data_IF_970844058500
#
_entry.id   IF_970844058500
#
_cell.length_a   1.000
_cell.length_b   1.000
_cell.length_c   1.000
_cell.angle_alpha   90.00
_cell.angle_beta   90.00
_cell.angle_gamma   90.00
#
_symmetry.space_group_name_H-M   'P 1'
#
loop_
_entity.id
_entity.type
_entity.pdbx_description
1 polymer ?
#
# COMPACT_ATOMS: atom_id res chain seq x y z
N UNK A 1 37.09 -15.47 14.46
CA UNK A 1 36.22 -15.26 15.18
C UNK A 1 36.83 -15.05 16.69
N UNK A 2 36.56 -13.50 17.54
CA UNK A 2 36.84 -13.75 18.51
C UNK A 2 35.96 -14.83 19.55
N UNK A 3 36.40 -15.11 20.68
CA UNK A 3 36.03 -15.89 21.90
C UNK A 3 34.89 -14.92 22.92
N UNK A 4 33.30 -15.68 22.10
CA UNK A 4 32.85 -14.29 22.86
C UNK A 4 32.57 -15.14 24.85
N UNK A 5 32.83 -14.24 25.68
CA UNK A 5 32.74 -13.96 27.15
C UNK A 5 31.10 -14.13 27.19
N UNK A 6 30.92 -14.64 28.44
CA UNK A 6 29.37 -14.39 28.85
C UNK A 6 29.79 -13.80 30.24
N UNK A 7 28.31 -13.63 30.79
CA UNK A 7 28.46 -13.11 32.05
C UNK A 7 29.18 -11.91 32.67
N UNK A 8 29.42 -11.80 33.88
CA UNK A 8 30.77 -10.51 34.25
C UNK A 8 31.28 -10.90 33.78
N UNK A 9 32.51 -12.06 32.99
CA UNK A 9 33.52 -11.40 32.11
C UNK A 9 33.25 -10.49 31.09
N UNK A 10 32.03 -11.06 29.95
CA UNK A 10 31.58 -9.95 29.23
C UNK A 10 31.38 -8.27 29.57
N UNK A 11 30.66 -8.83 30.70
CA UNK A 11 30.75 -6.74 31.29
C UNK A 11 31.87 -6.31 31.68
N UNK A 12 32.78 -6.81 32.21
CA UNK A 12 34.18 -6.55 32.63
C UNK A 12 35.12 -6.18 31.47
N UNK A 13 34.56 -7.13 29.86
CA UNK A 13 35.53 -6.74 28.72
C UNK A 13 34.79 -5.43 27.98
N UNK A 14 33.38 -5.28 27.97
CA UNK A 14 32.74 -4.42 27.52
C UNK A 14 33.05 -2.91 27.80
N UNK A 15 33.54 -2.83 29.36
CA UNK A 15 33.38 -1.72 29.85
C UNK A 15 35.33 -1.61 29.79
N UNK A 16 35.77 -2.42 29.57
CA UNK A 16 37.17 -2.16 29.31
C UNK A 16 37.52 -1.56 28.14
N UNK A 17 36.95 -2.32 27.12
CA UNK A 17 36.98 -1.76 25.75
C UNK A 17 36.74 -0.27 25.52
N UNK A 18 35.44 0.10 25.99
CA UNK A 18 34.75 1.37 25.90
C UNK A 18 35.99 2.38 26.77
N UNK A 19 36.28 2.11 27.80
CA UNK A 19 37.50 2.74 28.65
C UNK A 19 38.26 3.16 27.65
N UNK A 20 39.06 2.09 26.95
CA UNK A 20 40.34 2.42 26.30
C UNK A 20 40.03 3.41 24.95
N UNK A 21 39.20 2.81 24.26
CA UNK A 21 38.32 3.52 23.22
C UNK A 21 38.00 4.96 24.13
N UNK A 22 37.56 5.25 25.26
CA UNK A 22 37.23 7.10 25.68
C UNK A 22 39.29 7.22 26.14
N UNK A 23 39.54 6.54 26.22
CA UNK A 23 41.32 6.81 26.62
C UNK A 23 42.06 7.78 25.44
N UNK A 24 41.31 6.35 24.33
CA UNK A 24 42.35 6.85 22.95
C UNK A 24 41.36 8.08 22.29
N UNK A 25 40.12 8.95 22.69
CA UNK A 25 39.54 9.98 21.87
C UNK A 25 40.33 11.05 22.47
N UNK A 26 40.70 11.05 23.70
CA UNK A 26 41.93 11.99 24.31
C UNK A 26 42.98 12.11 24.11
N UNK A 27 44.04 11.07 24.52
CA UNK A 27 45.02 10.45 23.69
C UNK A 27 45.62 9.43 22.76
N UNK A 28 45.46 9.85 21.45
CA UNK A 28 45.32 8.68 20.47
C UNK A 28 46.37 7.74 20.69
N UNK A 29 46.08 6.85 20.67
CA UNK A 29 47.21 5.60 20.79
C UNK A 29 47.62 4.34 20.39
N UNK A 30 45.83 3.78 20.08
CA UNK A 30 45.58 3.60 19.34
C UNK A 30 45.81 3.10 17.69
N UNK A 31 46.30 2.20 17.29
CA UNK A 31 46.01 2.31 15.40
C UNK A 31 44.92 1.91 14.39
N UNK A 32 44.23 2.61 13.58
CA UNK A 32 43.21 2.34 12.72
C UNK A 32 42.81 1.36 13.35
N UNK A 33 43.64 0.08 13.17
CA UNK A 33 43.07 -1.34 12.82
C UNK A 33 42.84 -1.56 14.47
N UNK A 34 43.53 -1.23 15.46
CA UNK A 34 43.19 -1.53 16.80
C UNK A 34 41.98 -1.07 17.08
N UNK A 35 41.46 -0.02 16.88
CA UNK A 35 40.20 0.79 17.34
C UNK A 35 38.96 0.16 16.14
N UNK A 36 39.28 -0.16 14.72
CA UNK A 36 38.03 -1.07 14.13
C UNK A 36 38.28 -2.81 14.55
N UNK A 37 38.97 -3.02 15.72
CA UNK A 37 39.14 -4.11 16.40
C UNK A 37 38.24 -4.86 17.36
N UNK A 38 38.36 -3.52 18.31
CA UNK A 38 37.88 -3.18 19.37
C UNK A 38 36.38 -2.86 19.55
N UNK A 39 36.14 -1.68 18.11
CA UNK A 39 34.53 -1.28 17.84
C UNK A 39 33.91 -2.60 16.86
N UNK A 40 34.60 -3.72 16.62
CA UNK A 40 33.70 -4.81 15.71
C UNK A 40 34.11 -5.76 16.98
N UNK A 41 34.55 -5.94 18.13
CA UNK A 41 33.99 -6.61 19.32
C UNK A 41 32.84 -6.18 20.16
N UNK A 42 32.72 -5.22 20.46
CA UNK A 42 32.03 -4.29 20.79
C UNK A 42 30.52 -4.28 20.10
N UNK A 43 30.46 -4.25 18.62
CA UNK A 43 29.57 -4.58 17.93
C UNK A 43 28.69 -5.71 18.55
N UNK A 44 29.67 -6.72 18.22
CA UNK A 44 29.32 -8.14 18.32
C UNK A 44 28.50 -8.46 20.38
N UNK A 45 29.63 -8.08 20.92
CA UNK A 45 28.99 -8.14 22.22
C UNK A 45 27.34 -7.37 22.60
N UNK A 46 27.46 -6.26 21.57
CA UNK A 46 25.93 -5.50 21.93
C UNK A 46 25.13 -6.20 20.86
N UNK A 47 25.04 -7.25 20.36
CA UNK A 47 24.29 -8.17 20.03
C UNK A 47 22.94 -8.72 20.58
N UNK A 48 23.79 -8.58 22.32
CA UNK A 48 22.81 -9.02 23.10
C UNK A 48 22.99 -7.87 24.38
N UNK A 49 21.64 -7.59 24.71
CA UNK A 49 21.62 -6.45 26.10
C UNK A 49 22.25 -6.94 27.23
N UNK A 50 22.41 -8.22 27.48
CA UNK A 50 22.70 -8.77 28.79
C UNK A 50 23.94 -8.42 28.84
N UNK A 51 24.39 -8.10 29.91
CA UNK A 51 25.95 -7.79 30.48
C UNK A 51 26.58 -6.73 29.25
N UNK A 52 26.17 -6.45 28.40
CA UNK A 52 26.25 -4.88 27.82
C UNK A 52 26.39 -3.67 27.88
N UNK A 53 25.81 -3.69 29.23
CA UNK A 53 24.88 -2.52 29.80
C UNK A 53 25.96 -1.13 29.48
N UNK A 54 27.53 -0.76 29.58
CA UNK A 54 28.26 0.31 29.48
C UNK A 54 28.03 0.94 27.45
N UNK A 55 27.43 -0.43 26.93
CA UNK A 55 27.30 0.50 25.40
C UNK A 55 26.23 1.27 25.54
N UNK A 56 25.06 1.07 26.19
CA UNK A 56 24.02 1.76 26.02
C UNK A 56 23.74 3.22 27.15
N UNK A 57 24.61 3.62 27.77
CA UNK A 57 24.99 4.69 28.54
C UNK A 57 24.92 5.89 27.70
N UNK A 58 25.40 7.04 27.95
CA UNK A 58 25.36 8.48 27.97
C UNK A 58 26.87 8.42 27.81
N UNK A 59 27.78 8.01 28.44
CA UNK A 59 28.70 7.71 28.20
C UNK A 59 29.71 6.89 26.88
N UNK A 60 29.01 5.51 26.86
CA UNK A 60 29.25 4.63 25.96
C UNK A 60 28.84 5.34 24.65
N UNK A 61 27.63 5.88 24.43
CA UNK A 61 26.92 6.79 23.44
C UNK A 61 27.41 7.85 22.91
N UNK A 62 28.06 8.25 23.47
CA UNK A 62 29.10 9.87 23.54
C UNK A 62 30.15 9.31 22.99
N UNK A 63 30.76 8.00 23.43
CA UNK A 63 32.13 7.51 22.76
C UNK A 63 32.21 7.14 21.52
N UNK A 64 31.18 6.03 21.35
CA UNK A 64 30.57 6.11 20.11
C UNK A 64 30.17 6.91 18.95
N UNK A 65 29.39 7.98 19.02
CA UNK A 65 29.09 8.95 18.58
C UNK A 65 30.65 9.57 17.96
N UNK A 66 31.75 10.10 19.20
CA UNK A 66 32.74 10.47 18.34
C UNK A 66 33.66 9.77 17.65
N UNK A 67 33.39 8.23 17.63
CA UNK A 67 34.25 7.40 16.70
C UNK A 67 33.04 7.81 15.32
N UNK A 68 31.31 7.59 15.44
CA UNK A 68 30.86 7.36 14.66
C UNK A 68 30.87 8.50 13.05
N UNK A 69 31.09 9.78 14.27
CA UNK A 69 30.79 10.94 12.96
C UNK A 69 32.25 12.11 13.09
N UNK A 70 32.91 11.54 13.61
CA UNK A 70 34.23 12.51 13.70
C UNK A 70 35.57 11.95 13.14
N UNK A 71 35.43 10.32 13.47
CA UNK A 71 36.81 9.97 13.11
C UNK A 71 37.02 10.05 11.36
N UNK A 72 38.10 10.30 10.76
CA UNK A 72 38.28 10.21 9.40
C UNK A 72 38.29 8.40 8.54
N UNK A 73 38.75 7.73 9.68
CA UNK A 73 38.76 6.49 8.89
C UNK A 73 37.43 6.05 8.65
N UNK A 74 36.97 5.45 7.52
CA UNK A 74 35.76 5.55 7.00
C UNK A 74 35.44 3.85 8.02
N UNK A 75 36.36 3.35 7.30
CA UNK A 75 35.97 2.11 8.36
C UNK A 75 35.77 1.44 10.10
N UNK A 76 36.78 2.46 10.53
CA UNK A 76 36.43 2.65 12.39
C UNK A 76 35.20 3.39 12.52
N UNK A 77 34.66 4.21 11.66
CA UNK A 77 33.25 5.22 11.78
C UNK A 77 32.03 4.16 11.18
N UNK A 78 32.25 3.47 10.18
CA UNK A 78 30.91 2.53 10.06
C UNK A 78 31.21 1.34 11.37
N UNK A 79 31.91 0.87 11.91
CA UNK A 79 31.66 -0.17 12.77
C UNK A 79 31.13 0.52 14.42
N UNK A 80 31.88 1.96 14.52
CA UNK A 80 31.05 2.83 15.57
C UNK A 80 29.70 2.98 14.89
N UNK A 81 29.15 3.02 13.92
CA UNK A 81 27.68 3.40 13.76
C UNK A 81 27.12 1.73 13.41
N UNK A 82 27.23 0.36 13.32
CA UNK A 82 27.31 -0.41 13.45
C UNK A 82 26.39 -0.86 14.98
N UNK A 83 27.60 -0.30 15.68
CA UNK A 83 27.23 -0.38 17.73
C UNK A 83 26.25 0.31 17.55
N UNK A 84 25.94 1.52 17.50
CA UNK A 84 25.20 2.30 17.52
C UNK A 84 23.89 2.39 16.83
N UNK A 85 23.90 1.47 15.85
CA UNK A 85 22.44 0.70 15.39
C UNK A 85 21.51 -0.15 16.07
N UNK A 86 22.74 -1.08 16.72
CA UNK A 86 22.20 -1.84 17.39
C UNK A 86 21.99 -1.50 18.81
N UNK A 87 22.56 -0.55 19.20
CA UNK A 87 22.12 -0.10 20.81
C UNK A 87 21.07 0.82 20.45
N UNK A 88 20.45 1.50 19.87
CA UNK A 88 18.61 2.30 19.43
C UNK A 88 18.27 1.58 19.04
N UNK A 89 18.43 -0.11 17.83
CA UNK A 89 17.32 -0.94 18.25
C UNK A 89 16.33 -1.36 19.29
N UNK A 90 18.11 -2.21 20.45
CA UNK A 90 17.69 -2.90 21.21
C UNK A 90 17.43 -2.59 22.75
N UNK A 91 17.65 -0.69 22.80
CA UNK A 91 17.55 -0.02 24.19
C UNK A 91 16.50 1.07 23.29
N UNK A 92 15.32 1.20 23.82
CA UNK A 92 14.49 2.42 22.86
C UNK A 92 15.67 4.02 23.87
N UNK A 93 15.46 3.96 25.42
CA UNK A 93 16.20 5.31 25.77
C UNK A 93 17.80 5.58 25.08
N UNK A 94 18.32 4.48 24.37
CA UNK A 94 19.74 4.84 23.59
C UNK A 94 19.14 6.37 22.49
N UNK A 95 17.97 5.80 22.20
CA UNK A 95 17.78 6.51 21.13
C UNK A 95 17.73 8.70 21.70
N UNK A 96 16.40 8.78 23.01
CA UNK A 96 16.57 10.00 23.27
C UNK A 96 18.31 10.79 23.67
N UNK A 97 19.26 9.56 24.58
CA UNK A 97 20.15 10.12 24.58
C UNK A 97 21.25 10.63 23.28
N UNK A 98 21.04 9.35 22.34
CA UNK A 98 21.72 10.14 21.10
C UNK A 98 21.14 11.24 20.85
N UNK A 99 20.19 11.55 21.01
CA UNK A 99 19.12 13.19 20.69
C UNK A 99 20.01 14.24 21.94
N UNK A 100 19.78 13.70 22.58
CA UNK A 100 20.30 14.55 23.72
C UNK A 100 22.02 14.73 23.54
N UNK A 101 22.75 14.06 22.75
CA UNK A 101 24.18 14.37 22.37
C UNK A 101 24.35 15.35 21.43
N UNK A 102 23.21 15.70 20.78
CA UNK A 102 23.46 16.37 19.60
C UNK A 102 24.59 15.33 18.39
N UNK A 103 23.71 14.53 18.43
CA UNK A 103 24.25 13.22 17.11
C UNK A 103 23.34 13.26 15.88
N UNK A 104 22.32 13.88 15.91
CA UNK A 104 21.30 13.69 14.92
C UNK A 104 21.72 14.80 13.68
N UNK A 105 22.25 15.73 13.89
CA UNK A 105 22.32 16.74 12.96
C UNK A 105 24.27 16.29 12.44
N UNK A 106 25.05 15.74 13.45
CA UNK A 106 25.92 15.03 12.68
C UNK A 106 25.34 13.72 11.67
N UNK A 107 24.36 13.23 12.08
CA UNK A 107 24.15 12.13 11.34
C UNK A 107 23.74 12.41 9.53
N UNK A 108 22.86 13.53 9.99
CA UNK A 108 21.93 14.26 8.77
C UNK A 108 23.25 14.57 8.02
N UNK A 109 24.74 15.60 8.23
CA UNK A 109 25.60 15.56 7.70
C UNK A 109 26.21 14.41 7.31
N UNK A 110 26.49 13.01 8.06
CA UNK A 110 27.46 12.06 7.34
C UNK A 110 26.27 11.26 6.51
N UNK A 111 25.32 11.54 6.23
CA UNK A 111 24.57 11.51 5.16
C UNK A 111 24.66 11.61 3.36
N UNK A 112 25.35 12.52 3.72
CA UNK A 112 25.92 13.58 2.47
C UNK A 112 27.18 12.46 1.85
N UNK A 113 27.40 11.37 2.64
CA UNK A 113 28.29 10.61 2.14
C UNK A 113 27.96 9.71 1.00
N UNK A 114 28.89 9.25 -0.32
CA UNK A 114 27.93 8.53 -1.30
C UNK A 114 28.45 7.10 -0.83
N UNK A 115 28.73 6.68 0.15
CA UNK A 115 28.73 5.46 0.19
C UNK A 115 27.24 4.91 0.68
N UNK A 116 27.72 3.23 0.26
CA UNK A 116 26.07 2.70 0.53
C UNK A 116 26.03 2.13 1.92
N UNK A 117 27.00 1.47 2.01
CA UNK A 117 27.19 1.23 4.24
C UNK A 117 26.92 2.54 4.94
N UNK A 118 27.26 3.63 4.74
CA UNK A 118 26.56 4.95 5.22
C UNK A 118 25.48 5.34 4.60
N UNK A 119 25.27 5.03 3.70
CA UNK A 119 23.69 5.49 3.71
C UNK A 119 22.84 4.71 4.70
N UNK A 120 22.77 2.73 4.38
CA UNK A 120 21.91 2.30 5.20
C UNK A 120 22.33 2.58 6.61
N UNK A 121 23.26 2.58 7.10
CA UNK A 121 23.65 2.68 8.80
C UNK A 121 23.22 4.29 9.25
N UNK A 122 23.44 5.31 8.58
CA UNK A 122 22.44 6.48 9.17
C UNK A 122 20.86 6.24 8.74
N UNK A 123 20.81 6.31 7.55
CA UNK A 123 19.21 5.74 7.11
C UNK A 123 18.58 5.31 8.50
N UNK A 124 18.89 4.19 8.85
CA UNK A 124 18.76 2.97 10.03
C UNK A 124 18.90 4.25 11.17
N UNK A 125 19.52 4.96 11.46
CA UNK A 125 20.04 5.69 13.28
C UNK A 125 19.04 6.40 12.80
N UNK A 126 18.82 7.05 11.97
CA UNK A 126 17.49 8.23 11.66
C UNK A 126 16.47 7.75 12.09
N UNK A 127 16.42 6.55 11.22
CA UNK A 127 14.78 6.10 11.44
C UNK A 127 14.53 5.61 12.53
N UNK A 128 15.36 4.88 13.40
CA UNK A 128 14.95 4.59 15.44
C UNK A 128 14.63 5.85 16.00
N UNK A 129 15.16 7.35 15.37
CA UNK A 129 14.80 7.72 16.16
C UNK A 129 13.77 8.65 15.79
N UNK A 130 12.85 8.44 14.95
CA UNK A 130 11.63 8.80 14.65
C UNK A 130 10.43 8.06 15.68
N UNK A 131 11.21 7.46 16.28
CA UNK A 131 10.19 6.46 17.88
C UNK A 131 11.01 6.74 19.01
N UNK A 132 9.87 7.00 19.70
CA UNK A 132 10.50 7.06 21.76
C UNK A 132 11.67 8.46 21.47
N UNK A 133 11.70 9.47 20.55
CA UNK A 133 12.70 10.45 20.77
C UNK A 133 12.27 11.48 19.84
N UNK A 134 12.69 12.70 20.64
CA UNK A 134 12.64 14.33 19.85
C UNK A 134 13.47 14.55 19.45
N UNK A 135 14.31 13.81 18.29
CA UNK A 135 14.83 14.55 17.08
C UNK A 135 14.05 15.37 16.14
N UNK A 136 14.32 16.50 16.14
CA UNK A 136 13.71 17.76 14.78
C UNK A 136 14.29 17.55 13.66
N UNK A 137 13.28 16.79 12.80
CA UNK A 137 13.06 16.68 11.46
C UNK A 137 13.25 17.63 10.86
N UNK A 138 12.66 18.53 11.24
CA UNK A 138 12.08 20.00 10.64
C UNK A 138 14.09 20.98 10.75
N UNK A 139 14.73 20.74 11.38
CA UNK A 139 15.62 21.46 11.60
C UNK A 139 16.65 20.71 10.72
N UNK A 140 16.32 19.48 10.99
CA UNK A 140 17.85 18.14 10.17
C UNK A 140 16.87 18.22 8.65
N UNK A 141 15.69 19.12 7.71
CA UNK A 141 15.47 19.16 6.49
C UNK A 141 16.16 20.78 5.92
N UNK A 142 16.01 21.28 6.48
CA UNK A 142 16.04 22.56 6.34
C UNK A 142 17.03 23.56 6.65
N UNK A 143 18.18 22.91 8.02
CA UNK A 143 19.57 23.15 8.12
C UNK A 143 20.47 22.41 7.86
N UNK A 144 20.33 21.13 7.39
CA UNK A 144 21.02 20.10 7.38
C UNK A 144 21.04 19.13 6.12
N UNK A 145 19.60 19.79 4.95
CA UNK A 145 19.68 19.08 3.80
C UNK A 145 19.47 17.90 3.32
N UNK A 146 18.35 17.63 4.76
CA UNK A 146 18.69 16.00 4.96
C UNK A 146 17.70 15.50 3.81
N UNK A 147 16.44 16.40 3.34
CA UNK A 147 15.72 16.01 2.53
C UNK A 147 16.31 15.34 0.96
N UNK A 148 17.04 16.77 0.39
CA UNK A 148 17.52 16.40 -0.52
C UNK A 148 18.71 15.13 -0.70
N UNK A 149 19.53 14.67 0.19
CA UNK A 149 20.08 13.95 0.35
C UNK A 149 19.85 12.31 0.33
N UNK A 150 18.50 12.00 0.55
CA UNK A 150 17.79 11.41 0.86
C UNK A 150 17.00 11.46 -0.68
N UNK A 151 16.71 12.51 -1.13
CA UNK A 151 16.54 12.83 -2.90
C UNK A 151 17.44 11.97 -3.60
N UNK A 152 18.65 12.39 -3.34
CA UNK A 152 20.09 12.05 -4.08
C UNK A 152 20.18 10.75 -4.09
N UNK A 153 19.94 9.95 -2.58
CA UNK A 153 19.96 8.38 -2.52
C UNK A 153 18.87 7.63 -2.91
N UNK A 154 17.89 8.07 -3.51
CA UNK A 154 16.72 7.30 -4.47
C UNK A 154 17.33 7.50 -5.70
N UNK A 155 17.48 8.94 -6.20
CA UNK A 155 18.04 9.28 -7.36
C UNK A 155 19.46 7.97 -7.98
N UNK A 156 20.30 7.74 -6.73
CA UNK A 156 21.33 7.46 -7.38
C UNK A 156 21.04 5.54 -7.63
N UNK A 157 19.71 5.15 -6.78
CA UNK A 157 19.41 4.03 -6.85
C UNK A 157 18.44 3.51 -7.97
N UNK A 158 17.41 4.81 -8.50
CA UNK A 158 16.58 4.70 -9.47
C UNK A 158 17.99 4.69 -10.88
N UNK A 159 18.98 5.30 -10.72
CA UNK A 159 20.43 5.43 -11.86
C UNK A 159 20.73 4.32 -12.37
N UNK A 160 20.43 3.01 -11.66
CA UNK A 160 20.60 1.84 -11.85
C UNK A 160 19.67 0.48 -13.17
N UNK A 161 18.45 1.45 -12.65
CA UNK A 161 17.43 0.91 -13.77
C UNK A 161 17.36 1.53 -15.09
N UNK A 162 18.57 2.25 -15.46
CA UNK A 162 18.39 2.77 -16.54
C UNK A 162 18.02 2.08 -17.84
N UNK A 163 19.31 1.08 -18.11
CA UNK A 163 19.52 0.29 -19.38
C UNK A 163 19.01 -1.19 -19.19
N UNK A 164 18.19 -1.97 -20.40
CA UNK A 164 17.88 -2.96 -20.78
C UNK A 164 19.38 -3.92 -19.82
N UNK A 165 20.47 -4.12 -20.23
CA UNK A 165 21.54 -4.61 -20.40
C UNK A 165 22.36 -4.68 -18.58
N UNK A 166 21.60 -3.48 -18.20
CA UNK A 166 22.19 -3.12 -16.77
C UNK A 166 20.98 -3.91 -15.64
N UNK A 167 20.08 -4.09 -16.35
CA UNK A 167 19.37 -5.60 -15.70
C UNK A 167 19.88 -6.88 -15.19
N UNK A 168 20.76 -7.02 -15.63
CA UNK A 168 21.67 -8.50 -15.04
C UNK A 168 22.61 -7.55 -13.54
N UNK A 169 22.16 -6.48 -13.77
CA UNK A 169 22.80 -5.40 -12.51
C UNK A 169 22.27 -5.02 -11.73
N UNK A 170 20.69 -5.59 -11.40
CA UNK A 170 19.64 -5.51 -10.25
C UNK A 170 20.74 -5.70 -9.44
N UNK A 171 20.82 -4.43 -8.31
CA UNK A 171 20.95 -4.60 -6.60
C UNK A 171 21.73 -5.65 -6.60
N UNK A 172 23.42 -6.16 -7.61
CA UNK A 172 23.93 -7.52 -7.25
C UNK A 172 24.39 -7.19 -6.01
N UNK A 173 24.72 -6.59 -4.98
CA UNK A 173 24.72 -6.91 -3.86
C UNK A 173 23.76 -6.69 -2.85
N UNK A 174 24.02 -7.32 -1.81
CA UNK A 174 22.72 -7.13 -0.84
C UNK A 174 22.44 -5.68 -0.15
N UNK A 175 23.44 -5.39 0.03
CA UNK A 175 23.92 -4.03 0.58
C UNK A 175 22.86 -3.08 -0.11
N UNK A 176 22.95 -2.80 -1.45
CA UNK A 176 22.28 -1.96 -2.08
C UNK A 176 20.86 -1.73 -1.59
N UNK A 177 20.04 -2.95 -1.71
CA UNK A 177 18.80 -3.34 -1.30
C UNK A 177 18.70 -2.73 -0.02
N UNK A 178 19.40 -3.51 1.21
CA UNK A 178 18.82 -3.13 2.24
C UNK A 178 19.39 -1.36 2.73
N UNK A 179 20.14 -0.63 1.84
CA UNK A 179 20.32 0.61 2.05
C UNK A 179 18.69 1.83 0.98
N UNK A 180 18.69 1.22 -0.06
CA UNK A 180 17.53 1.11 -0.75
C UNK A 180 16.29 1.21 0.67
N UNK A 181 16.17 -0.22 1.47
CA UNK A 181 14.83 0.10 1.92
C UNK A 181 14.87 0.55 3.34
N UNK A 182 16.16 1.13 3.88
CA UNK A 182 16.20 1.96 5.03
C UNK A 182 16.06 3.76 4.77
N UNK A 183 16.75 4.22 3.59
CA UNK A 183 16.10 4.93 3.17
C UNK A 183 15.07 4.95 2.65
N UNK A 184 13.99 4.03 2.56
CA UNK A 184 12.26 4.29 1.89
C UNK A 184 11.91 4.47 3.44
N UNK A 185 12.20 3.40 4.62
CA UNK A 185 11.46 3.15 5.36
C UNK A 185 11.75 5.03 6.37
N UNK A 186 12.79 5.08 6.31
CA UNK A 186 13.14 6.48 6.61
C UNK A 186 12.38 7.82 6.17
N UNK A 187 12.40 7.99 5.21
CA UNK A 187 11.59 8.75 4.29
C UNK A 187 9.92 8.50 4.75
N UNK A 188 9.20 6.99 4.58
CA UNK A 188 8.26 6.60 4.98
C UNK A 188 7.31 7.45 6.50
N UNK A 189 8.79 7.27 7.56
CA UNK A 189 8.83 7.49 8.62
C UNK A 189 8.22 8.90 9.27
N UNK A 190 9.65 9.94 8.07
CA UNK A 190 9.37 11.24 8.24
C UNK A 190 8.20 11.64 7.61
N UNK A 191 7.65 11.61 6.69
CA UNK A 191 6.80 11.83 6.05
C UNK A 191 5.17 11.25 6.82
N UNK A 192 5.31 10.50 7.27
CA UNK A 192 4.11 10.24 8.11
C UNK A 192 3.80 11.20 9.28
N UNK A 193 4.74 11.53 10.67
CA UNK A 193 5.21 11.93 11.48
C UNK A 193 5.33 13.77 11.27
N UNK A 194 5.54 14.11 10.01
CA UNK A 194 5.78 15.76 9.91
C UNK A 194 5.16 15.44 8.36
N UNK A 195 3.78 15.55 8.08
CA UNK A 195 3.14 15.76 7.07
C UNK A 195 3.94 16.93 6.43
N UNK A 196 4.25 18.02 6.96
CA UNK A 196 4.43 19.83 6.09
C UNK A 196 5.82 19.55 5.30
N UNK A 197 6.56 18.41 5.67
CA UNK A 197 7.75 18.11 5.08
C UNK A 197 7.81 17.35 3.72
N UNK A 198 6.75 16.99 3.21
CA UNK A 198 6.54 15.73 2.44
C UNK A 198 7.08 16.57 1.18
N UNK A 199 6.68 17.92 0.70
CA UNK A 199 6.65 18.91 -0.19
C UNK A 199 8.64 18.29 -0.64
N UNK A 200 9.51 18.81 -0.04
CA UNK A 200 10.54 18.21 0.16
C UNK A 200 10.90 17.27 -0.73
N UNK A 201 10.29 15.72 -0.50
CA UNK A 201 10.67 14.93 -0.90
C UNK A 201 10.33 14.77 -2.27
N UNK A 202 9.58 15.48 -2.84
CA UNK A 202 8.25 15.39 -4.30
C UNK A 202 9.20 14.77 -5.29
N UNK A 203 11.45 15.20 -5.23
CA UNK A 203 12.18 14.88 -6.16
C UNK A 203 11.87 13.18 -6.42
N UNK A 204 12.17 12.77 -4.84
CA UNK A 204 11.74 11.38 -5.09
C UNK A 204 10.43 10.42 -6.07
N UNK A 205 9.28 11.08 -6.21
CA UNK A 205 8.44 10.46 -6.80
C UNK A 205 8.74 9.64 -7.99
N UNK A 206 9.71 10.88 -8.80
CA UNK A 206 9.87 9.54 -10.39
C UNK A 206 10.66 8.69 -10.59
N UNK A 207 11.59 8.97 -9.44
CA UNK A 207 12.91 7.91 -9.03
C UNK A 207 12.37 6.81 -8.49
N UNK A 208 11.30 6.40 -7.70
CA UNK A 208 10.67 5.40 -7.43
C UNK A 208 9.80 4.42 -7.93
N UNK A 209 9.08 5.42 -9.04
CA UNK A 209 8.29 5.17 -9.74
C UNK A 209 9.29 4.30 -10.68
N UNK A 210 10.29 4.88 -11.48
CA UNK A 210 11.04 4.39 -12.14
C UNK A 210 12.28 2.91 -11.73
N UNK A 211 12.05 2.62 -10.53
CA UNK A 211 12.80 1.79 -10.04
C UNK A 211 11.43 0.73 -9.54
N UNK A 212 9.76 1.00 -9.63
CA UNK A 212 8.52 0.24 -9.58
C UNK A 212 8.65 -0.73 -10.80
N UNK A 213 8.66 0.11 -12.00
CA UNK A 213 8.19 -0.16 -13.50
C UNK A 213 9.47 -0.38 -14.19
N UNK A 214 10.73 -0.50 -13.61
CA UNK A 214 12.07 -1.55 -14.60
C UNK A 214 12.72 -2.72 -14.08
N UNK A 215 12.07 -2.37 -12.45
CA UNK A 215 12.63 -4.16 -11.88
C UNK A 215 12.02 -5.16 -12.23
N UNK A 216 12.61 -6.17 -12.10
CA UNK A 216 11.89 -7.67 -12.32
C UNK A 216 11.02 -7.74 -10.98
N UNK A 217 9.98 -8.67 -11.60
CA UNK A 217 8.58 -8.73 -10.75
C UNK A 217 9.67 -10.05 -9.08
N UNK A 218 9.31 -9.18 -8.13
CA UNK A 218 9.62 -10.15 -7.13
C UNK A 218 8.60 -11.80 -6.84
N UNK A 219 9.31 -12.64 -6.10
CA UNK A 219 8.69 -14.42 -6.20
C UNK A 219 7.57 -13.42 -5.47
N UNK A 220 6.93 -13.05 -4.53
CA UNK A 220 5.76 -12.16 -4.08
C UNK A 220 5.84 -10.86 -4.40
N UNK A 221 4.74 -10.52 -5.11
CA UNK A 221 4.65 -8.95 -5.62
C UNK A 221 4.81 -7.61 -4.82
N UNK A 222 4.65 -8.10 -3.83
CA UNK A 222 4.55 -7.06 -2.56
C UNK A 222 5.99 -6.92 -1.42
N UNK A 223 6.91 -8.23 -1.73
CA UNK A 223 7.96 -8.65 -1.21
C UNK A 223 8.88 -7.21 -0.83
N UNK A 224 9.57 -6.96 0.02
CA UNK A 224 10.47 -5.98 0.08
C UNK A 224 11.44 -5.83 -1.53
N UNK A 225 11.81 -5.02 -1.66
CA UNK A 225 12.08 -3.47 -1.47
C UNK A 225 10.55 -3.12 -2.04
N UNK A 226 9.43 -3.61 -2.85
CA UNK A 226 8.04 -3.44 -3.65
C UNK A 226 7.44 -2.51 -2.51
N UNK A 227 6.98 -3.24 -1.61
CA UNK A 227 6.37 -2.70 -0.08
C UNK A 227 6.85 -1.21 0.08
N UNK A 228 8.11 -1.46 0.78
CA UNK A 228 8.51 0.24 0.77
C UNK A 228 8.57 1.34 -0.49
N UNK A 229 8.37 0.98 -1.68
CA UNK A 229 8.35 1.84 -2.50
C UNK A 229 7.06 2.21 -2.08
N UNK A 230 6.29 1.83 -2.39
CA UNK A 230 4.54 1.75 -2.12
C UNK A 230 4.17 2.79 -1.15
N UNK A 231 4.72 2.11 -0.01
CA UNK A 231 4.64 2.90 1.49
C UNK A 231 5.27 4.34 1.03
N UNK A 232 6.45 4.37 0.77
CA UNK A 232 7.07 6.03 0.85
C UNK A 232 6.00 6.51 -0.04
N UNK A 233 5.74 6.38 -0.97
CA UNK A 233 4.43 6.68 -2.33
C UNK A 233 3.29 7.16 -1.37
N UNK A 234 2.87 6.46 -0.56
CA UNK A 234 1.60 6.78 -0.12
C UNK A 234 1.54 7.94 0.71
N UNK A 235 2.58 8.56 1.43
CA UNK A 235 2.77 10.05 1.86
C UNK A 235 3.04 10.69 0.87
N UNK A 236 3.61 10.42 0.02
CA UNK A 236 4.52 10.99 -0.98
C UNK A 236 3.30 12.23 -2.20
N UNK A 237 2.45 11.18 -2.61
CA UNK A 237 1.46 11.37 -3.49
C UNK A 237 0.04 11.80 -2.10
N UNK A 238 0.23 12.79 -1.93
CA UNK A 238 -1.00 13.68 -0.87
C UNK A 238 -2.16 13.50 -1.78
N UNK A 239 -3.40 13.07 -1.16
CA UNK A 239 -4.34 14.21 -1.16
C UNK A 239 -5.02 15.20 -1.24
N UNK A 240 -4.36 16.22 -2.10
CA UNK A 240 -4.62 17.72 -2.73
C UNK A 240 -5.93 17.43 -3.70
N UNK A 241 -7.01 18.49 -3.49
CA UNK A 241 -8.31 18.68 -4.38
C UNK A 241 -7.91 18.42 -5.58
N UNK A 242 -8.36 18.06 -6.18
CA UNK A 242 -8.83 17.96 -7.74
C UNK A 242 -8.43 19.11 -8.30
N UNK A 243 -7.56 19.83 -8.65
CA UNK A 243 -7.29 20.57 -9.70
C UNK A 243 -8.09 20.47 -10.88
N UNK A 244 -8.20 21.19 -11.63
CA UNK A 244 -8.38 21.17 -13.53
C UNK A 244 -7.09 20.58 -14.11
N UNK A 245 -7.59 19.92 -15.19
CA UNK A 245 -6.66 19.43 -16.21
C UNK A 245 -5.41 20.15 -17.06
N UNK A 246 -5.99 21.58 -16.70
CA UNK A 246 -5.04 23.14 -17.14
C UNK A 246 -4.47 23.56 -15.98
N UNK A 247 -4.83 23.47 -14.79
CA UNK A 247 -4.60 24.06 -13.55
C UNK A 247 -4.35 22.98 -12.13
N UNK A 248 -3.44 21.95 -11.75
CA UNK A 248 -3.53 21.05 -11.05
C UNK A 248 -3.10 21.63 -9.72
N UNK A 249 -3.36 21.77 -8.53
CA UNK A 249 -3.07 22.45 -7.60
C UNK A 249 -1.58 22.13 -7.12
N UNK A 250 -0.89 21.44 -7.44
CA UNK A 250 0.39 21.44 -7.29
C UNK A 250 0.68 20.53 -8.81
N UNK A 251 1.50 21.48 -9.24
CA UNK A 251 1.82 20.81 -10.35
C UNK A 251 2.83 20.28 -10.94
N UNK A 252 4.14 20.27 -9.59
CA UNK A 252 5.23 19.51 -9.60
C UNK A 252 4.96 18.23 -8.80
N UNK A 253 3.78 17.82 -8.26
CA UNK A 253 3.31 16.49 -7.90
C UNK A 253 2.77 15.77 -9.13
N UNK A 254 2.19 16.69 -9.87
CA UNK A 254 1.37 15.91 -10.86
C UNK A 254 2.11 15.59 -11.85
N UNK A 255 3.54 16.51 -12.47
CA UNK A 255 4.18 15.70 -13.04
C UNK A 255 5.43 15.46 -12.38
N UNK A 256 5.18 14.92 -11.81
CA UNK A 256 6.05 13.44 -10.87
C UNK A 256 5.45 12.26 -11.13
N UNK A 257 3.98 12.33 -11.09
CA UNK A 257 2.77 10.87 -10.94
C UNK A 257 2.63 10.73 -12.45
N UNK A 258 2.74 11.76 -12.94
CA UNK A 258 2.00 11.74 -14.62
C UNK A 258 3.22 11.89 -16.20
N UNK A 259 4.09 10.80 -16.07
CA UNK A 259 5.58 11.39 -16.67
C UNK A 259 4.74 11.72 -18.29
N UNK A 260 5.68 12.68 -18.67
CA UNK A 260 4.72 13.11 -20.04
C UNK A 260 5.27 12.26 -21.07
N UNK A 261 6.49 11.08 -21.14
CA UNK A 261 6.32 10.47 -22.02
C UNK A 261 5.31 9.26 -21.99
N UNK A 262 4.73 9.12 -21.25
CA UNK A 262 3.99 8.00 -21.18
C UNK A 262 2.60 8.21 -19.85
N UNK A 263 1.82 9.25 -19.86
CA UNK A 263 0.70 9.28 -18.63
C UNK A 263 0.63 8.54 -17.64
N UNK A 264 0.05 7.05 -18.34
CA UNK A 264 -0.65 6.33 -17.64
C UNK A 264 0.18 5.18 -17.15
N UNK A 265 1.81 5.12 -17.41
CA UNK A 265 2.79 3.88 -17.09
C UNK A 265 2.55 3.52 -15.70
N UNK A 266 2.68 4.86 -14.38
CA UNK A 266 2.58 4.26 -13.65
C UNK A 266 1.61 4.15 -12.67
N UNK A 267 0.10 4.20 -12.94
CA UNK A 267 -0.88 3.84 -12.71
C UNK A 267 -1.59 2.48 -13.20
N UNK A 268 -1.12 1.96 -14.57
CA UNK A 268 -0.78 0.82 -15.23
C UNK A 268 -0.12 -0.33 -14.63
N UNK A 269 1.42 -0.04 -13.82
CA UNK A 269 2.07 -0.53 -13.16
C UNK A 269 1.69 -1.13 -11.73
N UNK A 270 1.38 -0.74 -11.10
CA UNK A 270 0.40 -0.34 -10.12
C UNK A 270 -0.72 -1.40 -10.02
N UNK A 271 -2.06 -0.75 -10.78
CA UNK A 271 -3.04 -2.15 -11.14
C UNK A 271 -2.14 -3.46 -11.51
N UNK A 272 -1.65 -3.76 -12.40
CA UNK A 272 -0.89 -4.91 -12.65
C UNK A 272 -0.10 -5.66 -11.30
N UNK A 273 0.58 -4.83 -10.55
CA UNK A 273 1.08 -4.95 -9.58
C UNK A 273 0.04 -5.64 -8.88
N UNK A 274 -1.47 -5.20 -8.26
CA UNK A 274 -2.72 -4.84 -7.28
C UNK A 274 -3.32 -6.82 -8.45
N UNK A 275 -3.20 -6.58 -9.47
CA UNK A 275 -3.51 -7.96 -9.57
C UNK A 275 -2.49 -9.46 -9.63
N UNK A 276 -1.36 -9.34 -9.40
CA UNK A 276 -0.33 -10.02 -9.18
C UNK A 276 -0.67 -10.87 -7.68
N UNK A 277 -0.40 -9.39 -7.27
CA UNK A 277 -0.78 -9.53 -5.58
C UNK A 277 -1.96 -10.05 -5.13
N UNK A 278 -3.19 -10.07 -5.45
CA UNK A 278 -4.63 -10.61 -5.71
C UNK A 278 -4.21 -12.20 -5.76
N UNK A 279 -3.67 -12.65 -6.64
CA UNK A 279 -3.37 -14.02 -7.18
C UNK A 279 -2.51 -14.48 -6.43
N UNK A 280 -1.37 -13.84 -5.81
CA UNK A 280 -0.02 -14.74 -4.90
C UNK A 280 -0.72 -14.88 -4.08
N UNK A 281 -1.13 -13.89 -3.04
CA UNK A 281 -1.36 -13.59 -1.44
C UNK A 281 -2.49 -14.28 -0.77
N UNK A 282 -2.73 -15.45 0.02
CA UNK A 282 -3.59 -15.77 0.65
C UNK A 282 -4.85 -14.92 0.61
N UNK A 283 -5.99 -14.68 1.26
CA UNK A 283 -7.30 -14.14 1.05
C UNK A 283 -7.34 -13.64 2.81
N UNK A 284 -6.40 -14.17 3.66
CA UNK A 284 -5.96 -14.02 5.07
C UNK A 284 -5.15 -13.16 5.41
N UNK A 285 -4.55 -12.53 4.04
CA UNK A 285 -3.55 -11.73 3.89
C UNK A 285 -3.45 -10.30 3.82
N UNK A 286 -4.72 -10.50 2.21
CA UNK A 286 -4.63 -9.69 1.43
C UNK A 286 -4.92 -8.21 2.33
N UNK A 287 -6.15 -8.05 3.16
CA UNK A 287 -6.29 -6.90 4.01
C UNK A 287 -4.91 -5.78 4.38
N UNK A 288 -4.20 -6.48 5.22
CA UNK A 288 -3.15 -6.10 6.11
C UNK A 288 -2.32 -5.54 4.43
N UNK A 289 -1.72 -6.77 3.41
CA UNK A 289 -0.81 -6.45 2.31
C UNK A 289 -0.90 -5.81 1.33
N UNK A 290 -2.34 -5.60 0.86
CA UNK A 290 -2.65 -4.85 -0.55
C UNK A 290 -3.25 -3.29 0.13
N UNK A 291 -4.00 -3.00 1.38
CA UNK A 291 -3.79 -1.81 1.83
C UNK A 291 -3.48 -0.71 1.37
N UNK A 292 -1.96 -0.51 1.40
CA UNK A 292 -1.18 0.32 1.22
C UNK A 292 -1.18 0.97 -0.36
N UNK A 293 -1.31 -0.24 -0.94
CA UNK A 293 -1.39 -0.16 -2.52
C UNK A 293 -2.73 0.29 -2.84
N UNK A 294 -3.74 -0.16 -2.58
CA UNK A 294 -5.14 0.02 -2.94
C UNK A 294 -5.22 1.76 -2.68
N UNK A 295 -4.74 2.08 -1.11
CA UNK A 295 -5.32 3.50 -0.96
C UNK A 295 -4.33 4.46 -2.24
N UNK A 296 -3.16 3.67 -2.10
CA UNK A 296 -2.45 4.54 -3.11
C UNK A 296 -3.04 4.68 -4.91
N UNK A 297 -3.85 3.73 -5.20
CA UNK A 297 -4.41 3.88 -6.35
C UNK A 297 -5.42 4.95 -6.09
N UNK A 298 -6.33 4.64 -5.13
CA UNK A 298 -7.25 5.48 -4.99
C UNK A 298 -7.11 7.43 -5.29
N UNK A 299 -5.50 7.53 -4.28
CA UNK A 299 -5.09 9.13 -4.63
C UNK A 299 -4.83 9.07 -5.54
N UNK A 300 -3.88 8.39 -6.58
CA UNK A 300 -3.61 8.49 -7.85
C UNK A 300 -4.87 8.82 -8.68
N UNK A 301 -6.00 8.23 -8.43
CA UNK A 301 -6.85 8.02 -9.34
C UNK A 301 -7.69 9.30 -9.29
N UNK A 302 -7.59 9.78 -7.76
CA UNK A 302 -8.41 11.42 -7.31
C UNK A 302 -7.49 12.63 -8.17
N UNK A 303 -6.32 12.30 -8.18
CA UNK A 303 -5.13 13.69 -8.88
C UNK A 303 -5.15 13.67 -10.28
N UNK A 304 -5.79 12.19 -11.18
CA UNK A 304 -5.95 12.08 -12.11
C UNK A 304 -6.14 12.89 -13.32
N UNK A 305 -6.03 13.00 -14.35
CA UNK A 305 -6.40 13.84 -15.43
C UNK A 305 -7.31 13.15 -16.08
N UNK A 306 -8.95 13.47 -16.52
CA UNK A 306 -9.68 12.67 -16.79
C UNK A 306 -9.06 11.59 -18.09
N UNK A 307 -8.27 11.49 -19.00
CA UNK A 307 -7.91 10.54 -19.95
C UNK A 307 -6.97 9.60 -19.37
N UNK A 308 -6.27 9.95 -17.93
CA UNK A 308 -5.83 8.66 -17.42
C UNK A 308 -6.94 7.96 -16.37
N UNK A 309 -8.35 8.61 -16.19
CA UNK A 309 -9.09 7.88 -14.96
C UNK A 309 -9.42 7.28 -16.01
N UNK A 310 -10.31 7.29 -17.41
CA UNK A 310 -10.80 6.88 -18.13
C UNK A 310 -9.71 4.79 -18.56
N UNK A 311 -8.76 5.47 -18.32
CA UNK A 311 -7.35 4.07 -18.69
C UNK A 311 -7.85 2.95 -17.61
N UNK A 312 -7.45 4.01 -16.21
CA UNK A 312 -7.88 3.35 -14.97
C UNK A 312 -9.16 2.56 -14.92
N UNK A 313 -10.33 3.44 -14.66
CA UNK A 313 -11.65 2.80 -15.16
C UNK A 313 -11.73 1.69 -16.41
N UNK A 314 -11.10 1.70 -17.25
CA UNK A 314 -11.11 0.48 -18.52
C UNK A 314 -10.49 -0.67 -17.89
N UNK A 315 -9.44 -0.70 -16.74
CA UNK A 315 -8.87 -1.68 -16.09
C UNK A 315 -9.20 -2.36 -14.83
N UNK A 316 -10.20 -1.42 -14.14
CA UNK A 316 -10.50 -1.93 -12.68
C UNK A 316 -12.15 -1.95 -12.76
N UNK A 317 -13.02 -1.33 -13.75
CA UNK A 317 -14.35 -1.76 -13.95
C UNK A 317 -14.50 -2.96 -14.99
N UNK A 318 -16.00 -3.59 -14.58
CA UNK A 318 -16.07 -4.98 -15.38
C UNK A 318 -16.50 -4.06 -16.85
N UNK A 319 -15.91 -5.12 -18.18
CA UNK A 319 -15.48 -4.81 -19.31
C UNK A 319 -16.75 -5.89 -20.08
N UNK A 320 -17.44 -5.18 -21.48
CA UNK A 320 -18.22 -6.01 -21.94
C UNK A 320 -18.09 -7.54 -22.17
N UNK A 321 -16.69 -7.94 -22.19
CA UNK A 321 -15.81 -9.26 -22.14
C UNK A 321 -16.18 -10.04 -20.76
N UNK A 322 -16.42 -8.87 -19.34
CA UNK A 322 -16.52 -10.01 -18.69
C UNK A 322 -17.76 -9.81 -18.02
N UNK A 323 -18.79 -9.59 -18.75
CA UNK A 323 -20.17 -9.59 -18.73
C UNK A 323 -20.77 -10.90 -19.99
N UNK A 324 -19.56 -11.48 -20.58
CA UNK A 324 -20.13 -12.64 -21.46
C UNK A 324 -20.68 -13.92 -20.38
N UNK A 325 -19.71 -13.45 -18.90
CA UNK A 325 -20.88 -14.90 -17.54
C UNK A 325 -21.12 -13.79 -16.38
N UNK A 326 -21.80 -14.25 -15.56
CA UNK A 326 -22.28 -13.34 -14.66
C UNK A 326 -20.65 -12.80 -13.65
N UNK A 327 -21.05 -11.54 -13.29
CA UNK A 327 -20.52 -10.78 -12.85
C UNK A 327 -19.32 -11.46 -11.77
N UNK A 328 -18.62 -11.66 -11.70
CA UNK A 328 -17.58 -12.01 -10.61
C UNK A 328 -17.18 -13.51 -10.62
N UNK A 329 -17.66 -14.28 -11.94
CA UNK A 329 -17.05 -14.93 -12.35
C UNK A 329 -15.91 -15.14 -13.46
N UNK A 330 -15.67 -14.52 -14.02
CA UNK A 330 -14.13 -14.70 -14.78
C UNK A 330 -13.27 -14.45 -13.83
N UNK A 331 -12.14 -14.42 -14.73
CA UNK A 331 -10.66 -14.72 -14.09
C UNK A 331 -9.87 -13.14 -14.43
N UNK A 332 -10.49 -12.27 -14.63
CA UNK A 332 -10.37 -10.89 -14.71
C UNK A 332 -10.26 -10.19 -13.40
N UNK A 333 -9.47 -8.98 -13.79
CA UNK A 333 -9.39 -8.28 -12.31
C UNK A 333 -10.33 -7.69 -11.64
N UNK A 334 -11.30 -6.20 -12.49
CA UNK A 334 -12.39 -6.05 -12.36
C UNK A 334 -13.08 -7.42 -11.81
N UNK A 335 -13.15 -8.72 -11.92
CA UNK A 335 -14.22 -9.82 -11.46
C UNK A 335 -13.78 -9.86 -9.95
N UNK A 336 -12.09 -10.48 -9.79
CA UNK A 336 -11.53 -10.79 -8.30
C UNK A 336 -11.78 -9.87 -7.65
N UNK A 337 -11.79 -8.37 -7.62
CA UNK A 337 -12.37 -7.19 -6.82
C UNK A 337 -13.85 -7.27 -6.77
N UNK A 338 -15.01 -7.58 -7.63
CA UNK A 338 -16.40 -7.71 -7.21
C UNK A 338 -16.23 -9.22 -5.54
N UNK A 339 -15.33 -10.17 -6.39
CA UNK A 339 -15.72 -11.06 -5.29
C UNK A 339 -15.02 -11.02 -3.85
N UNK A 340 -13.74 -9.89 -3.82
CA UNK A 340 -13.24 -9.28 -2.45
C UNK A 340 -14.49 -8.44 -2.05
N UNK A 341 -15.10 -7.52 -2.98
CA UNK A 341 -16.16 -6.80 -2.24
C UNK A 341 -17.43 -7.23 -1.88
N UNK A 342 -17.52 -8.91 -1.68
CA UNK A 342 -18.08 -9.55 -0.92
C UNK A 342 -17.74 -10.22 -0.18
N UNK A 343 -16.49 -10.69 0.26
CA UNK A 343 -15.81 -11.58 1.12
C UNK A 343 -15.89 -10.85 2.35
N UNK A 344 -16.37 -12.13 2.73
CA UNK A 344 -16.46 -12.17 4.61
C UNK A 344 -15.09 -12.10 5.25
N UNK A 345 -14.07 -12.74 4.49
CA UNK A 345 -12.60 -13.17 4.94
C UNK A 345 -11.62 -11.36 5.09
N UNK A 346 -12.12 -10.61 4.36
CA UNK A 346 -11.27 -9.27 3.83
C UNK A 346 -12.38 -7.82 4.14
N UNK A 347 -12.73 -7.98 5.50
CA UNK A 347 -14.10 -6.85 6.21
C UNK A 347 -13.07 -5.23 5.46
N UNK A 348 -12.24 -5.41 5.87
CA UNK A 348 -12.01 -3.54 5.73
C UNK A 348 -11.28 -3.48 4.26
N UNK A 349 -11.11 -4.69 3.17
CA UNK A 349 -10.80 -4.53 1.53
C UNK A 349 -12.46 -4.56 1.12
N UNK A 350 -12.94 -5.32 1.52
CA UNK A 350 -14.36 -5.32 1.13
C UNK A 350 -15.08 -3.79 0.77
N UNK A 351 -15.06 -3.34 2.07
CA UNK A 351 -15.29 -1.84 2.44
C UNK A 351 -14.77 -0.45 1.28
N UNK A 352 -13.58 -0.89 1.29
CA UNK A 352 -12.56 -0.17 0.29
C UNK A 352 -12.74 0.04 -0.61
N UNK A 353 -12.99 -1.78 -1.47
CA UNK A 353 -12.91 -1.79 -2.88
C UNK A 353 -14.44 -1.22 -3.39
N UNK A 354 -15.15 -1.62 -2.64
CA UNK A 354 -16.68 -1.32 -2.66
C UNK A 354 -16.88 0.72 -3.01
N UNK A 355 -16.43 1.17 -2.16
CA UNK A 355 -15.94 2.78 -1.92
C UNK A 355 -15.18 3.23 -3.37
N UNK A 356 -14.00 2.88 -3.84
CA UNK A 356 -13.47 3.09 -4.88
C UNK A 356 -14.22 2.87 -6.07
N UNK A 357 -14.89 1.51 -6.63
CA UNK A 357 -15.61 1.49 -7.73
C UNK A 357 -16.97 2.05 -8.01
N UNK A 358 -17.43 2.98 -6.23
CA UNK A 358 -18.10 3.90 -6.36
C UNK A 358 -17.52 4.97 -7.57
N UNK A 359 -16.52 5.63 -6.56
CA UNK A 359 -15.38 6.86 -7.11
C UNK A 359 -15.10 6.63 -8.33
N UNK A 360 -14.74 5.08 -9.14
CA UNK A 360 -14.15 5.01 -10.40
C UNK A 360 -15.88 5.09 -11.16
N UNK A 361 -16.41 5.49 -10.82
CA UNK A 361 -18.06 5.63 -11.40
C UNK A 361 -18.45 7.12 -11.16
N UNK A 362 -17.62 7.99 -11.01
CA UNK A 362 -17.81 9.43 -10.88
C UNK A 362 -19.01 9.52 -9.38
N UNK A 363 -19.04 8.65 -8.45
CA UNK A 363 -19.60 8.97 -7.48
C UNK A 363 -21.10 8.97 -7.63
N UNK A 364 -21.67 8.07 -9.28
CA UNK A 364 -23.28 8.48 -9.14
C UNK A 364 -23.60 6.78 -9.02
N UNK A 365 -24.62 6.81 -8.07
CA UNK A 365 -25.42 5.42 -8.17
C UNK A 365 -25.83 5.24 -9.30
N UNK A 366 -26.24 6.09 -10.52
CA UNK A 366 -26.87 5.22 -11.46
C UNK A 366 -25.56 4.67 -12.48
N UNK A 367 -24.49 5.21 -12.33
CA UNK A 367 -23.31 5.03 -13.23
C UNK A 367 -22.76 3.82 -12.08
N UNK A 368 -22.65 3.63 -10.83
CA UNK A 368 -22.52 2.56 -10.38
C UNK A 368 -22.86 1.12 -10.58
N UNK A 369 -24.39 0.93 -10.59
CA UNK A 369 -24.62 -0.01 -10.74
C UNK A 369 -24.69 0.11 -11.92
N UNK A 370 -25.19 0.38 -13.22
CA UNK A 370 -24.53 0.28 -14.30
C UNK A 370 -23.17 -0.54 -15.03
N UNK A 371 -22.27 -0.24 -13.64
CA UNK A 371 -20.74 -0.60 -13.71
C UNK A 371 -20.66 -2.34 -13.23
N UNK A 372 -21.27 -1.89 -12.00
CA UNK A 372 -20.74 -3.37 -10.67
C UNK A 372 -22.12 -3.81 -11.10
N UNK A 373 -23.15 -3.97 -11.37
CA UNK A 373 -24.43 -4.50 -11.90
C UNK A 373 -25.29 -4.69 -9.99
N UNK A 374 -26.43 -4.53 -9.94
CA UNK A 374 -27.40 -4.55 -8.94
C UNK A 374 -27.07 -5.28 -7.52
N UNK A 375 -26.46 -6.60 -7.68
CA UNK A 375 -26.64 -7.20 -6.56
C UNK A 375 -25.10 -7.03 -5.94
N UNK A 376 -23.81 -6.50 -6.36
CA UNK A 376 -22.64 -5.88 -5.67
C UNK A 376 -23.04 -4.61 -5.13
N UNK A 377 -23.74 -4.05 -6.25
CA UNK A 377 -24.30 -2.34 -5.84
C UNK A 377 -24.69 -1.96 -4.70
N UNK A 378 -25.89 -2.84 -4.14
CA UNK A 378 -26.75 -2.41 -3.49
C UNK A 378 -26.77 -2.77 -1.99
N UNK A 379 -25.32 -3.80 -1.51
CA UNK A 379 -25.21 -3.59 -0.38
C UNK A 379 -24.65 -2.58 0.05
N UNK A 380 -23.70 -1.66 -0.48
CA UNK A 380 -22.75 -0.39 -0.42
C UNK A 380 -23.73 0.52 -0.03
N UNK A 381 -24.29 0.89 -1.39
CA UNK A 381 -25.47 2.17 -1.46
C UNK A 381 -26.43 2.07 -0.35
N UNK A 382 -26.56 0.84 0.07
CA UNK A 382 -27.73 0.63 1.39
C UNK A 382 -26.84 0.86 2.75
N UNK A 383 -25.93 0.35 2.84
CA UNK A 383 -24.73 0.57 3.45
C UNK A 383 -24.18 2.36 4.29
N UNK A 384 -24.10 2.97 3.03
CA UNK A 384 -24.50 4.36 2.81
C UNK A 384 -24.90 5.20 2.98
N UNK A 385 -26.35 4.89 3.50
CA UNK A 385 -27.99 5.87 3.28
C UNK A 385 -27.68 6.31 1.89
N UNK A 386 -27.49 5.86 0.32
CA UNK A 386 -27.43 6.44 -0.54
C UNK A 386 -28.91 5.29 -1.26
N UNK A 387 -29.53 6.67 -2.03
CA UNK A 387 -30.54 5.85 -2.51
C UNK A 387 -30.44 5.21 -4.10
N UNK A 388 -31.16 4.08 -3.94
CA UNK A 388 -31.37 3.89 -5.48
C UNK A 388 -31.83 4.34 -6.85
N UNK A 389 -30.91 4.12 -7.45
CA UNK A 389 -31.60 5.10 -8.90
C UNK A 389 -33.02 3.90 -9.48
N UNK A 390 -33.80 5.09 -9.37
CA UNK A 390 -34.73 4.67 -10.15
C UNK A 390 -34.35 4.08 -11.61
N UNK A 391 -33.67 3.99 -12.30
CA UNK A 391 -32.85 3.75 -13.57
C UNK A 391 -32.92 2.11 -13.22
N UNK A 392 -31.98 2.41 -12.23
CA UNK A 392 -31.58 0.73 -12.03
C UNK A 392 -32.79 -0.52 -11.23
N UNK A 393 -33.74 -0.06 -11.20
CA UNK A 393 -35.27 -1.07 -11.38
C UNK A 393 -35.82 -0.88 -12.09
N UNK A 394 -35.66 0.33 -13.13
CA UNK A 394 -36.75 -0.10 -14.59
C UNK A 394 -36.00 -0.75 -15.51
N UNK A 395 -34.79 -0.75 -15.49
CA UNK A 395 -33.82 -1.60 -16.25
C UNK A 395 -33.72 -2.99 -15.77
N UNK A 396 -34.64 -3.38 -14.84
CA UNK A 396 -34.55 -4.55 -14.62
C UNK A 396 -36.01 -5.30 -15.03
N UNK A 397 -36.45 -4.44 -15.91
CA UNK A 397 -38.17 -4.17 -16.39
C UNK A 397 -38.12 -4.53 -17.96
N UNK A 398 -37.14 -3.21 -18.40
CA UNK A 398 -37.29 -2.92 -19.43
C UNK A 398 -35.94 -2.55 -20.43
N UNK A 399 -35.58 -3.38 -21.23
CA UNK A 399 -33.80 -3.23 -22.11
C UNK A 399 -33.67 -1.85 -22.20
N UNK A 400 -32.80 -1.19 -22.09
CA UNK A 400 -32.09 0.10 -22.54
C UNK A 400 -31.35 0.05 -23.84
N UNK A 401 -32.22 1.21 -24.38
CA UNK A 401 -32.14 1.67 -25.96
C UNK A 401 -30.33 2.21 -26.06
N UNK A 402 -29.87 0.90 -27.16
CA UNK A 402 -28.98 1.20 -27.96
C UNK A 402 -27.68 0.47 -27.52
N UNK A 403 -27.61 -0.75 -26.63
CA UNK A 403 -26.00 -1.62 -25.98
C UNK A 403 -27.32 -2.90 -25.94
N UNK A 404 -26.36 -4.38 -26.29
CA UNK A 404 -26.95 -6.12 -25.86
C UNK A 404 -27.84 -5.48 -24.02
N UNK A 405 -28.69 -5.91 -24.21
CA UNK A 405 -29.40 -6.11 -22.81
C UNK A 405 -28.74 -6.92 -21.93
N UNK A 406 -28.67 -6.19 -20.56
CA UNK A 406 -27.58 -7.39 -19.35
C UNK A 406 -28.65 -7.32 -18.28
N UNK A 407 -28.48 -8.35 -17.64
CA UNK A 407 -29.10 -9.11 -16.96
C UNK A 407 -29.10 -8.26 -15.14
N UNK A 408 -30.08 -7.75 -14.67
CA UNK A 408 -29.76 -6.97 -13.56
C UNK A 408 -29.39 -7.70 -12.30
N UNK A 409 -29.50 -8.40 -12.30
CA UNK A 409 -29.35 -9.74 -11.23
C UNK A 409 -27.94 -9.83 -11.51
N UNK A 410 -27.59 -10.67 -12.80
CA UNK A 410 -26.46 -11.26 -12.82
C UNK A 410 -25.16 -10.74 -13.76
N UNK A 411 -25.90 -9.42 -13.86
CA UNK A 411 -25.18 -8.61 -15.05
C UNK A 411 -24.22 -8.73 -15.77
N UNK A 412 -24.89 -10.40 -16.33
CA UNK A 412 -24.04 -11.05 -17.84
C UNK A 412 -25.31 -10.38 -18.92
N UNK A 413 -24.22 -10.76 -20.21
CA UNK A 413 -25.44 -10.28 -21.50
C UNK A 413 -26.15 -11.19 -21.62
N UNK A 414 -27.94 -10.81 -21.96
CA UNK A 414 -28.72 -11.31 -22.18
C UNK A 414 -28.36 -12.62 -23.77
N UNK A 415 -27.93 -12.03 -24.37
CA UNK A 415 -27.06 -13.05 -25.42
C UNK A 415 -26.29 -14.13 -25.70
N UNK A 416 -25.78 -13.99 -23.90
CA UNK A 416 -24.61 -15.14 -23.58
C UNK A 416 -25.40 -15.71 -22.29
N UNK A 417 -26.54 -15.74 -22.05
CA UNK A 417 -27.30 -16.58 -21.15
C UNK A 417 -27.38 -17.57 -21.88
N UNK A 418 -27.29 -18.54 -21.02
CA UNK A 418 -27.96 -20.16 -21.72
C UNK A 418 -29.55 -20.53 -21.28
N UNK A 419 -30.20 -20.54 -22.46
CA UNK A 419 -31.21 -20.53 -22.11
C UNK A 419 -31.56 -21.87 -21.82
N UNK A 420 -32.00 -21.55 -20.12
CA UNK A 420 -32.38 -22.76 -20.12
C UNK A 420 -33.38 -23.70 -20.41
N UNK A 421 -33.73 -24.42 -21.35
CA UNK A 421 -34.75 -25.54 -21.77
C UNK A 421 -35.18 -25.81 -19.99
N UNK A 422 -36.42 -24.88 -19.89
CA UNK A 422 -36.82 -25.71 -18.56
C UNK A 422 -38.06 -26.77 -18.95
N UNK A 423 -37.93 -28.01 -19.26
CA UNK A 423 -39.38 -28.72 -19.72
C UNK A 423 -40.20 -28.01 -19.35
N UNK A 424 -41.34 -27.79 -20.23
CA UNK A 424 -42.28 -26.83 -19.84
C UNK A 424 -43.14 -27.81 -19.09
N UNK A 425 -43.20 -27.13 -17.91
CA UNK A 425 -44.42 -27.53 -16.73
C UNK A 425 -45.46 -27.94 -17.19
N UNK A 426 -46.32 -29.24 -16.34
CA UNK A 426 -47.30 -29.41 -17.22
C UNK A 426 -48.45 -28.68 -16.24
N UNK A 427 -49.71 -28.62 -16.18
CA UNK A 427 -50.88 -27.69 -15.98
C UNK A 427 -50.88 -27.28 -14.57
N UNK A 428 -50.80 -29.02 -13.99
CA UNK A 428 -50.92 -29.40 -12.38
C UNK A 428 -49.13 -28.86 -11.81
N UNK A 429 -48.22 -28.54 -12.40
CA UNK A 429 -47.56 -28.05 -12.07
C UNK A 429 -47.08 -26.62 -11.77
N UNK A 430 -48.02 -26.04 -12.68
CA UNK A 430 -47.98 -24.44 -12.70
C UNK A 430 -48.66 -23.90 -11.89
N UNK A 431 -50.16 -24.88 -11.19
CA UNK A 431 -51.21 -24.38 -10.23
C UNK A 431 -50.25 -25.01 -8.91
N UNK A 432 -49.41 -25.66 -9.10
CA UNK A 432 -48.60 -25.79 -8.04
C UNK A 432 -47.55 -25.08 -7.61
N UNK A 433 -47.10 -24.92 -8.44
CA UNK A 433 -45.94 -23.22 -8.20
C UNK A 433 -46.83 -22.06 -7.89
N UNK A 434 -47.84 -21.60 -8.88
CA UNK A 434 -48.82 -20.76 -8.56
C UNK A 434 -49.65 -20.53 -7.11
N UNK A 435 -49.24 -21.69 -6.37
CA UNK A 435 -49.98 -22.05 -5.18
C UNK A 435 -48.78 -21.50 -4.23
N UNK A 436 -47.78 -22.10 -4.23
CA UNK A 436 -46.52 -21.71 -3.30
C UNK A 436 -46.17 -20.37 -3.46
N UNK A 437 -45.96 -19.73 -4.73
CA UNK A 437 -45.84 -18.14 -5.00
C UNK A 437 -47.18 -17.54 -4.36
N UNK A 438 -48.06 -17.79 -4.36
CA UNK A 438 -48.95 -16.86 -3.80
C UNK A 438 -49.05 -16.83 -1.98
N UNK A 439 -48.61 -18.50 -1.27
CA UNK A 439 -48.60 -18.23 0.03
C UNK A 439 -47.15 -17.56 0.06
N UNK A 440 -46.05 -17.73 -0.42
CA UNK A 440 -44.93 -16.84 -0.27
C UNK A 440 -45.13 -15.32 -0.34
N UNK A 441 -46.18 -15.07 -1.42
CA UNK A 441 -46.35 -13.15 -1.27
C UNK A 441 -47.09 -12.96 -0.06
N UNK A 442 -48.53 -13.66 0.02
CA UNK A 442 -49.07 -13.60 1.16
C UNK A 442 -48.46 -13.75 2.59
N UNK A 443 -47.07 -14.67 2.72
CA UNK A 443 -46.44 -14.69 3.83
C UNK A 443 -45.73 -12.90 3.62
N UNK A 444 -44.88 -12.74 3.11
CA UNK A 444 -44.60 -11.82 3.03
C UNK A 444 -44.97 -10.33 3.02
N UNK A 445 -46.41 -10.39 2.64
CA UNK A 445 -47.30 -9.01 3.31
C UNK A 445 -47.85 -9.13 4.42
N UNK A 446 -47.61 -10.21 5.13
CA UNK A 446 -47.60 -10.59 6.61
C UNK A 446 -46.49 -10.06 7.69
N UNK A 447 -45.59 -9.81 6.86
CA UNK A 447 -44.12 -9.63 7.93
C UNK A 447 -43.93 -8.17 7.73
N UNK A 448 -44.96 -7.62 6.89
CA UNK A 448 -45.03 -5.96 6.84
C UNK A 448 -43.38 -5.09 6.95
N UNK A 449 -42.33 -6.10 6.01
CA UNK A 449 -41.54 -5.02 5.87
C UNK A 449 -41.19 -4.41 4.06
N UNK A 450 -42.14 -5.38 3.54
CA UNK A 450 -42.45 -4.42 1.81
C UNK A 450 -44.04 -4.66 1.54
N UNK A 451 -44.78 -3.77 1.00
CA UNK A 451 -46.03 -3.37 0.78
C UNK A 451 -45.89 -3.63 -0.56
N UNK A 452 -45.64 -5.15 -1.13
CA UNK A 452 -45.75 -5.89 -2.38
C UNK A 452 -47.21 -5.90 -2.81
N UNK A 453 -47.39 -5.38 -3.70
CA UNK A 453 -48.77 -5.50 -4.69
C UNK A 453 -48.72 -7.57 -4.86
N UNK A 454 -49.86 -8.26 -4.73
CA UNK A 454 -49.86 -9.86 -5.27
C UNK A 454 -49.93 -9.64 -6.65
N UNK A 455 -48.51 -9.73 -8.20
CA UNK A 455 -49.70 -10.08 -9.37
C UNK A 455 -50.52 -10.56 -9.60
N UNK A 456 -51.05 -11.76 -8.47
CA UNK A 456 -52.26 -12.58 -8.96
C UNK A 456 -53.42 -11.57 -8.41
N UNK A 457 -53.68 -10.70 -6.97
CA UNK A 457 -54.61 -10.05 -7.49
C UNK A 457 -54.61 -8.71 -7.96
N UNK A 458 -53.30 -8.26 -8.78
CA UNK A 458 -53.22 -7.26 -9.77
C UNK A 458 -53.88 -7.88 -11.01
N UNK A 459 -53.49 -9.26 -11.65
CA UNK A 459 -54.49 -9.91 -12.51
C UNK A 459 -56.13 -9.92 -12.37
N UNK A 460 -56.44 -10.40 -11.40
CA UNK A 460 -57.88 -10.65 -10.65
C UNK A 460 -58.41 -8.97 -11.05
N UNK A 461 -58.08 -7.68 -10.51
CA UNK A 461 -58.45 -6.53 -10.42
C UNK A 461 -58.15 -5.85 -11.80
N UNK A 462 -57.55 -6.43 -12.68
CA UNK A 462 -57.23 -5.91 -14.17
C UNK A 462 -58.28 -6.78 -15.13
N UNK A 463 -58.95 -7.77 -14.72
CA UNK A 463 -59.96 -8.64 -15.88
C UNK A 463 -59.37 -9.59 -16.54
N UNK A 464 -57.72 -9.98 -15.80
CA UNK A 464 -56.99 -10.84 -16.96
C UNK A 464 -57.11 -12.78 -16.55
N UNK A 465 -58.03 -12.58 -15.75
CA UNK A 465 -58.79 -13.91 -15.30
C UNK A 465 -60.40 -14.88 -15.52
N UNK A 466 -60.08 -15.47 -16.84
CA UNK A 466 -61.71 -16.17 -16.99
C UNK A 466 -61.74 -17.21 -15.70
N UNK A 467 -62.99 -17.36 -15.40
CA UNK A 467 -63.33 -18.27 -14.32
C UNK A 467 -63.10 -19.34 -15.44
N UNK A 468 -62.68 -20.53 -15.59
CA UNK A 468 -63.01 -21.47 -16.04
C UNK A 468 -64.38 -22.23 -15.68
N UNK A 469 -65.40 -22.63 -16.56
CA UNK A 469 -67.10 -23.03 -15.58
C UNK A 469 -66.36 -24.83 -15.65
N UNK A 470 -66.64 -25.45 -14.29
CA UNK A 470 -66.23 -26.83 -14.01
C UNK A 470 -67.15 -27.23 -14.75
N UNK A 471 -66.85 -27.81 -15.97
CA UNK A 471 -67.50 -28.56 -17.08
C UNK A 471 -66.71 -29.02 -17.88
N UNK A 472 -65.73 -30.41 -18.34
CA UNK A 472 -65.73 -31.70 -19.21
C UNK A 472 -64.54 -32.08 -18.31
#
# INVERSE_FOLDING_TARGET
>A
MFAQKSGKAKLDHVTRILNDLKADLDNPKLSSQQRRQQLEQLKVYGRDPNNADPIFTQDGLRTLGRYAFIEKDIAVSQEALRCMANALLLQPKARQILVDLGHGPRAAEKFKSESIDDEFLISRILFLTTYDATLDYTELVNEYHLADNINAAIKRHASRYTQPRQRAQEHTAPMDLMALSETLKLLFNITHFHPDLSQHFTDSIPDIFHILTRRDAPTKPLDAPVSFLINALLNLVREEGTGTDQHPHDPVLHAAVFPVSDPPSNATHLIATLDSAIRTYPASELDATISPLFTLLRRIYEISPADIQTVMQSKLLPSDTDRAQPLGKSSSLPSRLLNLSTSAQTPALRDSIAAFMFELSSKDPAKYVQNVGYGYASGFLLSKNIPMPESAIQDAGEGSSGGVPVNPITGQRLDREEQVELPEMTLEEKEREAERLFVLFERLKKTGVVDVKNPVEEAYRSGRIEEMSDSD
#
